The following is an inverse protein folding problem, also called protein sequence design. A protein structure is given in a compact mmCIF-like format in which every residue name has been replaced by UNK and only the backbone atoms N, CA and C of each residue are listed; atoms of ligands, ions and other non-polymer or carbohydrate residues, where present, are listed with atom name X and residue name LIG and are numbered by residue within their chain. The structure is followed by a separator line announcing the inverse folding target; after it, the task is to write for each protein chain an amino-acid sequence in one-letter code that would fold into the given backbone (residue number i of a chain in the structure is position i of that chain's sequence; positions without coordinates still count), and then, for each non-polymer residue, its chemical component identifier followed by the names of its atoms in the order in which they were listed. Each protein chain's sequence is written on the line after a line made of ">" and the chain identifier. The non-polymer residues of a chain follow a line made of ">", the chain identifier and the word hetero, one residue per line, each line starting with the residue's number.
data_IF_596366981325
#
_entry.id   IF_596366981325
#
_cell.length_a   1.000
_cell.length_b   1.000
_cell.length_c   1.000
_cell.angle_alpha   90.00
_cell.angle_beta   90.00
_cell.angle_gamma   90.00
#
_symmetry.space_group_name_H-M   'P 1'
#
loop_
_entity.id
_entity.type
_entity.pdbx_description
1 polymer ?
#
# COMPACT_ATOMS: atom_id res chain seq x y z
N UNK A 1 0.34 12.44 13.24
CA UNK A 1 0.42 11.33 12.88
C UNK A 1 -1.34 11.06 12.95
N UNK A 2 -1.32 9.90 12.31
CA UNK A 2 -3.06 9.43 12.06
C UNK A 2 -3.15 7.92 11.88
N UNK A 3 -3.85 7.46 12.88
CA UNK A 3 -4.17 6.44 13.38
C UNK A 3 -5.65 5.69 13.29
N UNK A 4 -5.83 4.39 12.60
CA UNK A 4 -7.32 4.07 12.23
C UNK A 4 -7.44 2.93 12.47
N UNK A 5 -8.43 2.29 13.09
CA UNK A 5 -8.91 0.64 13.53
C UNK A 5 -8.22 0.30 14.95
N UNK A 6 -7.85 -0.97 14.62
CA UNK A 6 -7.41 -1.71 15.33
C UNK A 6 -7.77 -2.62 16.41
N UNK A 7 -7.41 -3.27 17.58
CA UNK A 7 -8.83 -4.14 18.48
C UNK A 7 -8.17 -3.29 19.68
N UNK A 8 -9.40 -3.21 20.65
CA UNK A 8 -9.20 -2.96 22.04
C UNK A 8 -8.89 -3.93 22.66
N UNK A 9 -8.85 -3.41 23.87
CA UNK A 9 -7.90 -4.48 25.27
C UNK A 9 -9.22 -5.32 25.65
N UNK A 10 -10.13 -5.33 24.74
CA UNK A 10 -12.05 -6.14 25.09
C UNK A 10 -12.11 -6.83 23.86
N UNK A 11 -11.33 -6.71 22.91
CA UNK A 11 -11.42 -7.65 21.80
C UNK A 11 -12.12 -6.95 20.83
N UNK A 12 -12.57 -5.29 21.00
CA UNK A 12 -13.50 -4.92 19.87
C UNK A 12 -12.68 -4.42 18.90
N UNK A 13 -12.97 -4.51 17.93
CA UNK A 13 -12.80 -3.82 16.58
C UNK A 13 -12.94 -2.71 16.40
N UNK A 14 -12.29 -1.26 16.07
CA UNK A 14 -12.65 -0.29 15.80
C UNK A 14 -12.73 -0.20 14.26
N UNK A 15 -12.88 1.27 14.51
CA UNK A 15 -12.84 2.38 13.25
C UNK A 15 -12.69 3.52 13.01
N UNK A 16 -12.58 4.32 14.34
CA UNK A 16 -12.53 5.37 14.71
C UNK A 16 -11.23 5.90 13.89
N UNK A 17 -11.18 7.10 13.68
CA UNK A 17 -9.65 7.83 13.02
C UNK A 17 -9.45 8.83 14.36
N UNK A 18 -8.11 9.03 14.47
CA UNK A 18 -7.61 9.79 15.48
C UNK A 18 -6.33 10.31 14.56
N UNK A 19 -6.08 11.95 15.04
CA UNK A 19 -4.97 13.15 14.75
C UNK A 19 -4.16 12.71 15.95
N UNK A 20 -2.89 12.46 16.06
CA UNK A 20 -1.92 13.42 17.23
C UNK A 20 -1.25 14.78 16.54
N UNK A 21 -1.49 15.30 17.26
CA UNK A 21 -0.65 16.75 16.74
C UNK A 21 0.96 16.88 17.39
N UNK A 22 1.73 16.36 16.63
CA UNK A 22 3.02 16.65 17.26
C UNK A 22 3.67 17.70 18.01
N UNK A 23 3.34 18.90 17.34
CA UNK A 23 3.48 20.07 17.57
C UNK A 23 2.54 20.40 19.10
N UNK A 24 1.83 19.73 19.49
CA UNK A 24 0.57 20.15 20.78
C UNK A 24 0.66 18.94 21.37
N UNK A 25 1.03 18.20 20.73
CA UNK A 25 1.68 16.62 21.63
C UNK A 25 -0.23 15.92 22.58
N UNK A 26 -0.96 16.25 21.08
CA UNK A 26 -2.52 16.08 21.62
C UNK A 26 -3.09 15.37 20.55
N UNK A 27 -4.24 14.15 20.99
CA UNK A 27 -4.86 13.57 20.07
C UNK A 27 -6.19 14.50 20.11
N UNK A 28 -6.68 14.20 19.19
CA UNK A 28 -7.91 14.17 18.72
C UNK A 28 -9.22 13.40 18.04
N UNK A 29 -10.03 12.99 18.12
CA UNK A 29 -10.69 12.29 16.81
C UNK A 29 -11.11 13.05 15.25
N UNK A 30 -10.94 12.72 14.46
CA UNK A 30 -11.13 13.18 13.22
C UNK A 30 -11.89 13.28 12.75
N UNK A 31 -13.17 14.54 12.65
CA UNK A 31 -14.25 14.01 12.38
C UNK A 31 -14.29 14.16 10.80
N UNK A 32 -15.50 13.41 10.81
CA UNK A 32 -15.42 13.19 8.61
C UNK A 32 -17.15 13.36 8.68
N UNK A 33 -17.27 13.88 7.34
CA UNK A 33 -19.18 13.72 6.65
C UNK A 33 -18.57 12.53 5.47
N UNK A 34 -19.56 11.66 5.56
CA UNK A 34 -19.78 11.08 4.04
C UNK A 34 -20.64 10.10 4.36
N UNK A 35 -21.24 9.05 3.12
CA UNK A 35 -21.87 8.12 2.95
C UNK A 35 -21.28 6.98 3.57
N UNK A 36 -19.60 7.13 3.83
CA UNK A 36 -19.28 5.60 3.82
C UNK A 36 -18.53 5.97 5.29
N UNK A 37 -18.49 4.72 6.34
CA UNK A 37 -17.38 4.65 7.32
C UNK A 37 -16.41 3.60 6.68
N UNK A 38 -15.53 3.83 7.24
CA UNK A 38 -13.94 2.77 7.36
C UNK A 38 -14.70 1.46 7.41
N UNK A 39 -14.20 0.41 7.75
CA UNK A 39 -14.45 -1.19 8.05
C UNK A 39 -13.93 -0.60 9.41
N UNK A 40 -14.24 -1.81 10.70
CA UNK A 40 -13.81 -2.20 11.71
C UNK A 40 -12.88 -3.37 11.25
N UNK A 41 -11.53 -2.90 11.22
CA UNK A 41 -10.48 -3.88 10.58
C UNK A 41 -9.11 -3.59 11.76
N UNK A 42 -8.72 -4.51 12.17
CA UNK A 42 -7.48 -5.00 12.65
C UNK A 42 -6.36 -5.25 11.16
N UNK A 43 -4.32 -4.95 11.78
CA UNK A 43 -4.01 -5.70 10.58
C UNK A 43 -3.94 -5.08 9.69
N UNK A 44 -4.82 -4.27 8.87
CA UNK A 44 -4.98 -3.48 7.79
C UNK A 44 -3.24 -2.75 7.74
N UNK A 45 -2.82 -2.35 6.38
CA UNK A 45 -1.96 -1.60 5.69
C UNK A 45 -2.34 -0.38 5.61
N UNK A 46 -1.31 0.71 5.51
CA UNK A 46 -1.98 2.56 5.18
C UNK A 46 -0.67 3.39 4.81
N UNK A 47 -1.06 3.67 3.79
CA UNK A 47 -0.19 4.63 3.46
C UNK A 47 -0.35 5.77 3.04
N UNK A 48 0.04 7.18 2.96
CA UNK A 48 -0.03 8.34 2.74
C UNK A 48 0.56 9.08 1.23
N UNK A 49 -0.76 9.23 0.69
CA UNK A 49 -0.07 9.62 -0.91
C UNK A 49 -0.52 11.51 -0.66
N UNK A 50 0.70 11.75 -1.23
CA UNK A 50 0.70 13.57 -1.49
C UNK A 50 1.37 13.90 -2.51
N UNK A 51 0.46 15.04 -3.44
CA UNK A 51 1.46 15.96 -4.23
C UNK A 51 2.51 16.25 -4.09
N UNK A 52 3.54 15.69 -4.37
CA UNK A 52 4.97 16.31 -4.21
C UNK A 52 4.72 17.41 -4.99
N UNK A 53 4.81 18.74 -4.57
CA UNK A 53 4.64 20.09 -5.35
C UNK A 53 6.62 20.27 -5.23
N UNK A 54 7.59 19.60 -4.74
CA UNK A 54 8.69 19.63 -5.30
C UNK A 54 8.88 19.64 -6.76
N UNK A 55 9.35 20.93 -7.01
CA UNK A 55 10.02 20.98 -7.88
C UNK A 55 11.42 20.80 -8.19
N UNK A 56 11.61 19.36 -8.38
CA UNK A 56 12.99 18.99 -8.53
C UNK A 56 13.21 19.16 -9.85
N UNK A 57 14.01 20.05 -10.06
CA UNK A 57 14.75 20.71 -11.50
C UNK A 57 15.08 19.10 -12.24
N UNK A 58 14.41 18.54 -13.23
CA UNK A 58 14.78 17.76 -14.02
C UNK A 58 15.24 18.09 -14.88
N UNK A 59 16.96 18.72 -15.01
CA UNK A 59 17.77 18.74 -15.67
C UNK A 59 18.64 17.56 -15.76
N UNK A 60 18.54 16.46 -15.73
CA UNK A 60 19.68 15.41 -15.79
C UNK A 60 18.99 13.81 -15.56
N UNK A 61 17.89 13.36 -15.45
CA UNK A 61 17.25 12.09 -15.76
C UNK A 61 16.63 12.15 -17.07
N UNK A 62 17.25 11.08 -17.87
CA UNK A 62 16.83 10.57 -18.58
C UNK A 62 15.63 9.67 -18.52
N UNK A 63 14.19 10.44 -18.60
CA UNK A 63 12.94 9.53 -18.10
C UNK A 63 13.22 8.45 -19.37
N UNK A 64 13.18 7.24 -18.95
CA UNK A 64 12.64 6.32 -20.14
C UNK A 64 11.21 6.23 -20.23
N UNK A 65 10.78 6.87 -21.39
CA UNK A 65 9.81 6.65 -22.26
C UNK A 65 9.13 4.89 -22.14
N UNK A 66 8.39 4.88 -21.11
CA UNK A 66 7.56 3.22 -21.40
C UNK A 66 6.82 3.58 -22.74
N UNK A 67 6.87 2.49 -23.47
CA UNK A 67 6.18 2.40 -24.70
C UNK A 67 4.56 2.59 -24.73
N UNK A 68 3.88 3.91 -25.18
CA UNK A 68 2.61 4.04 -25.26
C UNK A 68 1.71 3.44 -24.98
N UNK A 69 0.65 2.78 -24.07
CA UNK A 69 -0.29 2.20 -23.96
C UNK A 69 -1.85 3.46 -23.79
N UNK A 70 -1.67 3.79 -24.90
CA UNK A 70 -2.71 5.11 -25.48
C UNK A 70 -2.21 6.45 -25.60
N UNK A 71 -1.27 6.85 -25.76
CA UNK A 71 -0.84 7.98 -26.39
C UNK A 71 -1.33 9.10 -25.49
N UNK A 72 -0.80 8.93 -24.46
CA UNK A 72 -0.84 9.91 -23.53
C UNK A 72 0.46 10.24 -22.35
N UNK A 73 1.33 11.34 -22.41
CA UNK A 73 2.30 11.62 -21.87
C UNK A 73 1.50 11.14 -20.31
N UNK A 74 2.69 10.16 -19.86
CA UNK A 74 2.58 10.21 -18.40
C UNK A 74 3.38 10.89 -17.19
N UNK A 75 3.09 11.71 -16.92
CA UNK A 75 2.81 12.57 -16.44
C UNK A 75 2.36 12.96 -14.94
N UNK A 76 1.14 12.33 -14.43
CA UNK A 76 0.31 11.64 -13.95
C UNK A 76 0.11 11.48 -12.83
N UNK A 77 -0.12 12.46 -11.88
CA UNK A 77 -0.03 12.55 -10.04
C UNK A 77 -1.38 11.77 -10.34
N UNK A 78 -1.41 11.41 -8.83
CA UNK A 78 -2.22 10.61 -8.04
C UNK A 78 -3.69 11.53 -8.45
N UNK A 79 -4.84 10.74 -8.54
CA UNK A 79 -6.26 11.41 -8.98
C UNK A 79 -6.77 11.50 -7.67
N UNK A 80 -6.40 10.92 -6.73
CA UNK A 80 -7.01 11.33 -5.04
C UNK A 80 -5.40 11.53 -4.02
N UNK A 81 -5.28 12.73 -3.43
CA UNK A 81 -4.72 12.67 -2.85
C UNK A 81 -5.44 11.95 -0.87
N UNK A 82 -4.59 11.51 -0.29
CA UNK A 82 -5.10 11.14 1.18
C UNK A 82 -4.44 9.59 1.64
N UNK A 83 -4.78 9.56 3.14
CA UNK A 83 -4.32 8.06 3.78
C UNK A 83 -5.04 7.21 2.57
N UNK A 84 -4.45 5.93 1.64
CA UNK A 84 -4.80 5.36 1.64
C UNK A 84 -5.06 3.97 2.54
N UNK A 85 -5.87 3.32 2.74
CA UNK A 85 -5.76 1.90 4.01
C UNK A 85 -6.39 0.60 3.31
N UNK A 86 -5.92 -0.23 3.06
CA UNK A 86 -5.98 -1.99 2.71
C UNK A 86 -5.46 -3.38 3.23
N UNK A 87 -6.64 -4.20 3.20
CA UNK A 87 -6.91 -5.21 3.72
C UNK A 87 -7.35 -5.56 5.28
N UNK A 88 -6.27 -6.44 6.13
CA UNK A 88 -6.97 -6.53 7.60
C UNK A 88 -7.96 -7.40 7.63
N UNK A 89 -8.46 -7.58 8.76
CA UNK A 89 -9.37 -8.71 9.43
C UNK A 89 -10.58 -8.20 9.64
N UNK A 90 -11.37 -8.62 9.67
CA UNK A 90 -12.56 -7.68 10.40
C UNK A 90 -12.93 -8.84 11.88
N UNK A 91 -14.11 -8.39 13.00
CA UNK A 91 -14.80 -8.81 13.72
C UNK A 91 -14.83 -10.95 13.34
N UNK A 92 -15.05 -10.94 12.30
CA UNK A 92 -15.81 -12.20 12.19
C UNK A 92 -14.23 -13.27 11.62
N UNK A 93 -13.36 -12.69 11.52
CA UNK A 93 -12.27 -13.73 10.80
C UNK A 93 -12.39 -13.47 9.21
N UNK A 94 -12.72 -12.50 8.71
CA UNK A 94 -12.64 -12.66 6.95
C UNK A 94 -11.46 -11.51 7.08
N UNK A 95 -10.69 -11.97 6.26
CA UNK A 95 -9.45 -11.24 5.54
C UNK A 95 -10.06 -9.96 4.60
N UNK A 96 -9.65 -8.87 4.53
CA UNK A 96 -10.41 -7.89 3.21
C UNK A 96 -9.31 -7.84 2.32
N UNK A 97 -9.69 -7.24 1.27
CA UNK A 97 -8.96 -6.44 -0.05
C UNK A 97 -9.58 -5.51 -0.86
N UNK A 98 -10.11 -4.54 0.00
CA UNK A 98 -10.96 -3.37 -0.21
C UNK A 98 -9.56 -2.81 0.30
N UNK A 99 -9.68 -1.36 -1.06
CA UNK A 99 -8.67 -0.20 -0.64
C UNK A 99 -10.04 1.09 -0.01
N UNK A 100 -9.42 1.20 0.57
CA UNK A 100 -10.39 3.15 0.89
C UNK A 100 -9.15 4.30 0.97
N UNK A 101 -9.93 5.40 0.76
CA UNK A 101 -8.84 6.71 1.22
C UNK A 101 -9.63 7.67 2.00
N UNK A 102 -8.64 8.04 2.83
CA UNK A 102 -9.34 9.12 3.53
C UNK A 102 -8.65 10.31 2.92
N UNK A 103 -9.48 11.07 2.47
CA UNK A 103 -9.18 12.50 2.13
C UNK A 103 -9.07 13.85 2.99
N UNK A 104 -7.83 13.87 3.84
CA UNK A 104 -7.38 14.66 4.49
C UNK A 104 -7.07 15.95 4.07
N UNK A 105 -6.95 16.17 3.10
CA UNK A 105 -7.05 17.99 2.19
C UNK A 105 -8.06 18.15 2.34
N UNK A 106 -9.76 17.31 2.19
CA UNK A 106 -10.71 18.34 1.89
C UNK A 106 -11.43 18.91 3.24
N UNK A 107 -12.18 19.02 2.80
CA UNK A 107 -12.90 20.12 4.11
C UNK A 107 -14.31 19.94 3.34
N UNK A 108 -15.57 19.01 4.14
CA UNK A 108 -14.88 18.03 4.87
C UNK A 108 -14.34 17.07 4.87
N UNK A 109 -13.38 16.31 5.72
CA UNK A 109 -12.74 15.11 5.53
C UNK A 109 -13.59 14.06 4.95
N UNK A 110 -13.53 13.19 3.90
CA UNK A 110 -14.20 12.46 2.90
C UNK A 110 -13.54 11.14 3.33
N UNK A 111 -14.41 9.99 3.73
CA UNK A 111 -13.81 8.75 2.83
C UNK A 111 -14.59 8.18 2.23
N UNK A 112 -13.56 7.69 0.89
CA UNK A 112 -13.90 6.94 0.16
C UNK A 112 -13.84 5.24 -0.15
N UNK A 113 -14.58 4.52 -0.56
CA UNK A 113 -14.63 3.35 -0.68
C UNK A 113 -13.99 3.14 -2.44
N UNK A 114 -12.40 2.83 -2.93
CA UNK A 114 -12.39 3.39 -3.99
C UNK A 114 -12.45 1.74 -4.56
N UNK A 115 -13.25 1.92 -5.77
CA UNK A 115 -13.49 0.63 -6.91
C UNK A 115 -12.43 1.07 -7.51
N UNK A 116 -11.62 -0.28 -7.96
CA UNK A 116 -10.28 -0.33 -8.51
C UNK A 116 -10.64 -1.58 -9.61
N UNK A 117 -10.03 -1.44 -10.42
CA UNK A 117 -10.08 -2.35 -11.92
C UNK A 117 -8.97 -3.10 -12.20
N UNK A 118 -8.98 -4.07 -12.53
CA UNK A 118 -7.92 -5.79 -12.84
C UNK A 118 -8.49 -6.65 -11.40
N UNK A 119 -7.63 -7.36 -11.63
CA UNK A 119 -7.40 -8.36 -10.29
C UNK A 119 -7.16 -7.93 -9.28
N UNK A 120 -7.53 -7.51 -7.85
CA UNK A 120 -6.86 -6.90 -6.96
C UNK A 120 -6.25 -7.72 -6.34
N UNK A 121 -5.18 -8.18 -5.31
CA UNK A 121 -4.54 -8.72 -4.47
C UNK A 121 -5.62 -9.55 -3.79
N UNK A 122 -5.57 -10.56 -3.79
CA UNK A 122 -6.24 -11.83 -2.69
C UNK A 122 -6.79 -11.11 -1.09
N UNK A 123 -7.68 -11.32 -0.32
CA UNK A 123 -7.90 -10.85 1.10
C UNK A 123 -6.49 -11.05 1.49
N UNK A 124 -5.88 -10.15 2.85
CA UNK A 124 -4.94 -10.22 3.57
C UNK A 124 -4.68 -9.41 4.78
N UNK A 125 -4.09 -9.71 5.73
CA UNK A 125 -4.24 -8.70 6.50
C UNK A 125 -2.18 -8.82 6.73
N UNK A 126 -1.73 -7.90 7.45
CA UNK A 126 -0.08 -7.71 7.59
C UNK A 126 0.68 -7.44 6.41
N UNK A 127 0.06 -6.83 5.62
CA UNK A 127 0.84 -6.97 4.29
C UNK A 127 1.73 -5.50 4.23
N UNK A 128 2.88 -5.32 3.76
CA UNK A 128 3.65 -4.11 3.33
C UNK A 128 2.97 -3.34 1.77
N UNK A 129 2.98 -2.04 2.58
CA UNK A 129 2.43 -0.83 1.48
C UNK A 129 3.25 0.21 1.52
N UNK A 130 3.50 0.68 0.16
CA UNK A 130 4.25 2.41 0.22
C UNK A 130 3.73 2.82 -1.31
N UNK A 131 4.09 3.96 -1.24
CA UNK A 131 3.69 4.62 -2.92
C UNK A 131 5.17 5.19 -3.22
N UNK A 132 5.15 4.23 -4.63
CA UNK A 132 6.61 4.98 -5.48
C UNK A 132 6.03 6.32 -6.65
N UNK A 133 6.30 7.46 -6.00
CA UNK A 133 5.73 8.69 -6.42
C UNK A 133 6.00 8.86 -8.40
N UNK A 134 7.11 8.71 -8.23
CA UNK A 134 7.68 8.91 -9.48
C UNK A 134 6.86 8.27 -10.81
N UNK A 135 6.62 6.88 -10.12
CA UNK A 135 5.73 5.88 -10.75
C UNK A 135 4.13 5.80 -11.17
N UNK A 136 4.02 6.85 -9.68
CA UNK A 136 2.07 6.94 -9.84
C UNK A 136 1.80 5.37 -8.97
N UNK A 137 2.38 4.73 -8.77
CA UNK A 137 2.16 3.12 -7.92
C UNK A 137 2.01 3.13 -6.33
N UNK A 138 0.44 2.87 -6.24
CA UNK A 138 1.02 1.87 -4.47
C UNK A 138 1.16 0.67 -4.80
N UNK A 139 1.48 0.41 -4.00
CA UNK A 139 2.63 -1.06 -3.80
C UNK A 139 2.10 -1.17 -3.00
N UNK A 140 1.68 -3.22 -2.99
CA UNK A 140 1.63 -4.28 -1.74
C UNK A 140 2.20 -5.48 -2.23
N UNK A 141 3.18 -5.44 -0.92
CA UNK A 141 3.94 -7.23 -1.23
C UNK A 141 3.33 -7.88 0.35
N UNK A 142 3.67 -8.66 0.17
CA UNK A 142 3.53 -10.15 1.18
C UNK A 142 1.64 -10.24 1.84
N UNK A 143 2.32 -10.28 2.94
CA UNK A 143 1.09 -10.21 4.18
C UNK A 143 0.58 -12.02 4.27
N UNK A 144 -0.63 -12.31 5.36
CA UNK A 144 -1.28 -13.27 5.68
C UNK A 144 -2.59 -13.55 5.48
N UNK A 145 -2.69 -14.44 4.69
CA UNK A 145 -4.22 -14.92 4.65
C UNK A 145 -4.37 -16.51 4.86
N UNK A 146 -5.32 -16.80 5.26
CA UNK A 146 -5.80 -18.06 5.88
C UNK A 146 -6.93 -19.00 4.55
N UNK A 147 -6.89 -18.24 3.21
CA UNK A 147 -7.57 -18.85 2.09
C UNK A 147 -6.97 -20.56 1.80
N UNK A 148 -7.78 -21.35 2.06
CA UNK A 148 -7.76 -22.45 1.79
C UNK A 148 -6.91 -23.57 3.30
N UNK A 149 -7.52 -22.82 4.53
CA UNK A 149 -6.91 -23.75 5.84
C UNK A 149 -5.72 -23.78 5.71
N UNK A 150 -4.63 -22.70 4.68
CA UNK A 150 -3.06 -23.22 4.51
C UNK A 150 -2.44 -22.02 5.68
N UNK A 151 -3.16 -21.25 6.25
CA UNK A 151 -2.45 -20.06 6.78
C UNK A 151 -1.32 -19.79 6.14
N UNK A 152 -1.19 -19.28 4.99
CA UNK A 152 -0.01 -18.65 4.09
C UNK A 152 0.59 -17.14 4.30
N UNK A 153 1.40 -17.28 4.47
CA UNK A 153 2.59 -15.73 4.07
C UNK A 153 2.40 -16.19 2.76
N UNK A 154 2.48 -14.50 2.60
CA UNK A 154 2.82 -14.42 0.96
C UNK A 154 3.64 -13.76 0.26
N UNK A 155 3.99 -14.07 -0.57
CA UNK A 155 5.40 -13.37 -0.96
C UNK A 155 4.77 -12.33 -2.36
N UNK A 156 3.73 -12.38 -2.60
CA UNK A 156 3.08 -11.53 -4.37
C UNK A 156 3.82 -9.89 -3.58
N UNK A 157 3.99 -9.85 -5.08
CA UNK A 157 3.62 -8.01 -5.31
C UNK A 157 2.42 -8.02 -6.42
N UNK A 158 1.84 -6.77 -5.83
CA UNK A 158 0.91 -6.23 -6.62
C UNK A 158 0.89 -4.63 -6.68
N UNK A 159 0.85 -3.86 -7.85
CA UNK A 159 1.14 -2.66 -8.19
C UNK A 159 -0.72 -2.22 -8.27
N UNK A 160 -0.49 -1.30 -7.55
CA UNK A 160 -2.01 -0.20 -8.12
C UNK A 160 -1.93 1.06 -8.96
N UNK A 161 -1.85 1.16 -10.56
CA UNK A 161 -2.08 1.93 -11.34
C UNK A 161 -2.56 3.38 -11.04
N UNK A 162 -2.59 4.65 -10.10
CA UNK A 162 -2.91 5.58 -9.03
C UNK A 162 -3.95 6.55 -10.24
N UNK A 163 -3.62 6.80 -11.70
CA UNK A 163 -4.20 7.49 -12.81
C UNK A 163 -5.83 6.16 -12.88
N UNK A 164 -5.32 5.36 -13.22
CA UNK A 164 -6.66 4.73 -13.39
C UNK A 164 -7.22 3.55 -12.63
N UNK A 165 -6.46 3.44 -11.58
CA UNK A 165 -7.11 2.98 -10.59
C UNK A 165 -7.16 1.13 -10.35
N UNK A 166 -6.06 0.74 -11.83
CA UNK A 166 -5.87 -0.51 -12.32
C UNK A 166 -4.93 -1.21 -11.30
N UNK A 167 -5.28 -2.59 -11.15
CA UNK A 167 -4.44 -3.52 -10.23
C UNK A 167 -3.30 -3.89 -11.73
N UNK A 168 -1.85 -4.20 -11.20
CA UNK A 168 -1.51 -4.92 -12.05
C UNK A 168 -0.57 -6.16 -11.07
N UNK A 169 -0.28 -7.23 -12.25
CA UNK A 169 0.63 -8.18 -11.73
C UNK A 169 1.78 -8.08 -12.63
N UNK A 170 2.91 -7.36 -12.11
CA UNK A 170 4.12 -7.32 -12.46
C UNK A 170 4.71 -8.64 -12.66
N UNK A 171 5.49 -9.31 -13.82
CA UNK A 171 6.35 -10.25 -14.08
C UNK A 171 7.43 -10.27 -13.21
N UNK A 172 7.60 -10.80 -12.82
CA UNK A 172 9.28 -11.17 -11.60
C UNK A 172 9.41 -12.91 -11.38
N UNK A 173 10.60 -13.17 -11.04
CA UNK A 173 10.92 -14.14 -10.30
C UNK A 173 10.79 -14.56 -8.73
N UNK A 174 9.63 -14.91 -8.85
CA UNK A 174 8.78 -15.33 -7.62
C UNK A 174 9.80 -15.67 -6.64
N UNK A 175 10.93 -16.84 -6.92
CA UNK A 175 12.21 -16.64 -5.88
C UNK A 175 12.95 -15.68 -5.39
N UNK A 176 12.98 -14.84 -5.93
CA UNK A 176 13.36 -13.47 -5.67
C UNK A 176 12.69 -12.67 -4.68
N UNK A 177 11.67 -13.07 -3.96
CA UNK A 177 10.98 -12.41 -2.89
C UNK A 177 10.90 -13.53 -2.09
N UNK A 178 10.80 -13.25 -0.74
CA UNK A 178 10.68 -14.04 0.84
C UNK A 178 9.19 -13.99 0.91
N UNK A 179 8.20 -14.89 1.37
CA UNK A 179 6.83 -14.67 2.15
C UNK A 179 7.03 -14.16 3.43
N UNK A 180 6.95 -12.97 3.26
CA UNK A 180 6.89 -12.31 4.72
C UNK A 180 4.92 -11.01 5.25
N UNK A 181 5.48 -11.47 6.46
CA UNK A 181 4.22 -10.41 7.20
C UNK A 181 4.54 -9.66 7.83
N UNK A 182 4.03 -8.50 8.57
CA UNK A 182 3.87 -7.50 9.33
C UNK A 182 5.35 -6.94 9.49
N UNK A 183 5.75 -6.87 7.74
CA UNK A 183 7.15 -5.89 7.48
C UNK A 183 6.96 -4.43 7.63
N UNK A 184 7.45 -3.35 7.54
CA UNK A 184 7.28 -2.27 7.12
C UNK A 184 8.10 -2.31 5.60
N UNK A 185 7.41 -1.95 4.40
CA UNK A 185 7.96 -1.50 3.18
C UNK A 185 7.90 0.06 2.84
N UNK A 186 8.57 0.48 2.19
CA UNK A 186 8.83 1.70 1.97
C UNK A 186 9.29 1.92 0.18
N UNK A 187 9.13 3.15 -0.33
CA UNK A 187 9.56 3.54 -1.94
C UNK A 187 10.26 4.88 -1.82
N UNK A 188 11.49 4.80 -2.60
CA UNK A 188 12.25 5.85 -2.49
C UNK A 188 13.20 5.90 -4.12
N UNK A 189 12.59 6.30 -4.82
CA UNK A 189 13.06 6.64 -6.16
C UNK A 189 11.87 5.82 -6.87
N UNK A 190 12.59 4.71 -7.88
CA UNK A 190 11.60 3.50 -8.14
C UNK A 190 11.93 2.27 -7.72
N UNK A 191 12.38 2.70 -6.12
CA UNK A 191 13.05 1.33 -5.72
C UNK A 191 11.61 1.03 -3.89
N UNK A 192 12.01 -0.57 -4.34
CA UNK A 192 11.22 -0.51 -2.76
C UNK A 192 12.22 -1.10 -1.83
N UNK A 193 12.05 -0.61 -0.36
CA UNK A 193 12.67 -1.10 0.37
C UNK A 193 11.98 -2.19 1.68
N UNK A 194 12.12 -3.12 2.12
CA UNK A 194 11.50 -4.06 3.06
C UNK A 194 11.98 -3.99 4.20
N UNK A 195 11.65 -3.82 5.25
CA UNK A 195 12.05 -3.69 6.69
C UNK A 195 11.37 -4.40 7.69
N UNK A 196 12.38 -5.29 8.11
CA UNK A 196 11.81 -6.51 9.36
C UNK A 196 10.57 -7.64 8.72
N UNK A 197 9.67 -7.76 9.45
CA UNK A 197 8.68 -8.88 9.08
C UNK A 197 9.07 -10.36 9.65
N UNK A 198 8.33 -11.19 9.85
CA UNK A 198 8.64 -12.54 10.15
C UNK A 198 7.76 -13.53 8.67
N UNK A 199 8.30 -14.70 8.91
CA UNK A 199 7.91 -15.90 7.63
C UNK A 199 7.68 -16.86 8.41
N UNK A 200 7.02 -18.32 8.00
CA UNK A 200 6.56 -19.15 8.76
C UNK A 200 8.17 -19.57 9.17
N UNK A 201 9.02 -19.95 8.36
CA UNK A 201 10.39 -20.89 8.57
C UNK A 201 11.28 -20.65 10.13
N UNK A 202 10.96 -19.49 9.71
CA UNK A 202 12.00 -18.80 11.11
C UNK A 202 11.49 -18.02 12.48
N UNK A 203 10.27 -18.55 12.89
CA UNK A 203 9.81 -17.43 13.88
C UNK A 203 10.17 -16.43 14.24
N UNK A 204 10.14 -14.66 14.70
CA UNK A 204 10.81 -14.27 15.07
C UNK A 204 11.95 -14.10 14.68
N UNK A 205 12.15 -14.02 13.17
CA UNK A 205 13.91 -13.85 12.69
C UNK A 205 14.36 -12.42 13.45
N UNK A 206 15.17 -12.44 14.16
CA UNK A 206 15.86 -11.17 14.20
C UNK A 206 15.65 -10.07 13.59
N UNK A 207 15.56 -8.92 13.81
CA UNK A 207 16.12 -7.69 13.10
C UNK A 207 17.19 -7.44 12.62
N UNK A 208 17.09 -8.26 11.48
CA UNK A 208 18.57 -8.16 10.80
C UNK A 208 18.44 -6.93 9.81
N UNK A 209 18.43 -5.92 10.06
CA UNK A 209 18.26 -4.61 8.87
C UNK A 209 19.18 -5.15 7.83
N UNK A 210 18.74 -6.34 7.11
CA UNK A 210 19.17 -6.67 5.55
C UNK A 210 17.92 -5.55 4.69
N UNK A 211 18.92 -4.54 4.14
CA UNK A 211 17.75 -4.18 3.42
C UNK A 211 17.89 -4.30 1.98
N UNK A 212 16.48 -5.30 1.91
CA UNK A 212 16.57 -5.87 0.40
C UNK A 212 15.97 -4.69 -0.42
N UNK A 213 16.80 -3.78 -1.40
CA UNK A 213 16.72 -2.95 -2.01
C UNK A 213 16.58 -3.71 -3.43
N UNK A 214 15.09 -3.29 -3.62
CA UNK A 214 14.36 -4.38 -4.55
C UNK A 214 14.05 -2.67 -5.75
N UNK A 215 14.79 -2.45 -6.93
CA UNK A 215 14.70 -2.09 -8.03
C UNK A 215 13.62 -2.33 -9.07
N UNK A 216 12.11 -2.31 -8.89
CA UNK A 216 11.27 -2.55 -9.68
C UNK A 216 11.58 -2.25 -11.47
N UNK A 217 12.39 -1.41 -11.41
CA UNK A 217 12.65 -1.38 -12.98
C UNK A 217 14.06 -1.18 -13.21
N UNK A 218 15.18 -2.12 -12.68
CA UNK A 218 16.61 -2.33 -12.96
C UNK A 218 16.40 -3.41 -14.21
N UNK A 219 15.76 -4.09 -14.05
CA UNK A 219 15.76 -5.27 -15.35
C UNK A 219 15.13 -4.79 -16.19
N UNK A 220 15.32 -3.29 -17.42
CA UNK A 220 14.56 -3.07 -18.54
C UNK A 220 14.11 -3.65 -19.48
N UNK A 221 14.61 -5.16 -19.41
CA UNK A 221 13.51 -5.47 -20.64
C UNK A 221 13.21 -7.05 -20.47
N UNK A 222 12.64 -7.41 -19.43
CA UNK A 222 11.92 -8.51 -18.44
C UNK A 222 10.49 -8.29 -17.85
N UNK A 223 10.43 -7.31 -17.09
CA UNK A 223 8.96 -6.90 -16.71
C UNK A 223 8.08 -6.78 -17.26
N UNK A 224 8.27 -6.16 -18.24
CA UNK A 224 7.24 -5.77 -19.46
C UNK A 224 6.35 -6.51 -20.86
N UNK A 225 7.34 -7.53 -20.90
CA UNK A 225 7.19 -8.59 -22.12
C UNK A 225 6.38 -8.81 -22.00
N UNK A 226 5.21 -9.22 -21.11
CA UNK A 226 4.38 -10.04 -21.30
C UNK A 226 2.53 -9.27 -20.78
N UNK A 227 2.12 -8.09 -20.92
CA UNK A 227 1.02 -8.38 -21.03
C UNK A 227 -0.18 -9.45 -21.85
N UNK A 228 -1.11 -10.29 -20.70
CA UNK A 228 -1.87 -11.04 -21.25
C UNK A 228 -2.97 -10.93 -20.42
#
# INVERSE_FOLDING_TARGET
>A
MLVHGGVDDYGGYLNDIWIFDILKLKWSPLLYRGKFKLPQVAFHSACLIIKSNSIIHHNQLNVYRYPEIGGKQRGSRPKLEGVYVFGGIDREGNYQNTLWCIRIGSKPVEILNLKTFGKPPNPRMSCGMCYLNELNFLVIHGGKNDLEERNEILNDIMLLDLENLHWIKPVYNEDEFFPLCGHFLFGYANSIYILGGFNNDNGFSKFDFDNIEFDVFKKENEFFGGFY
#
